data_IF_950971844357
#
_entry.id   IF_950971844357
#
_cell.length_a   1.000
_cell.length_b   1.000
_cell.length_c   1.000
_cell.angle_alpha   90.00
_cell.angle_beta   90.00
_cell.angle_gamma   90.00
#
_symmetry.space_group_name_H-M   'P 1'
#
loop_
_entity.id
_entity.type
_entity.pdbx_description
1 polymer ?
#
# COMPACT_ATOMS: atom_id res chain seq x y z
N UNK A 1 -15.66 0.95 3.86
CA UNK A 1 -15.27 1.89 4.00
C UNK A 1 -13.32 1.46 4.51
N UNK A 2 -12.82 0.74 5.83
CA UNK A 2 -11.39 0.52 6.05
C UNK A 2 -11.01 -0.41 4.94
N UNK A 3 -11.61 -1.70 4.30
CA UNK A 3 -11.46 -2.89 3.50
C UNK A 3 -10.94 -2.02 2.03
N UNK A 4 -12.19 -1.04 1.61
CA UNK A 4 -11.85 -0.25 0.13
C UNK A 4 -10.46 0.72 0.30
N UNK A 5 -10.40 1.44 1.39
CA UNK A 5 -9.49 1.97 1.54
C UNK A 5 -8.10 1.29 1.25
N UNK A 6 -7.97 0.20 2.19
CA UNK A 6 -7.34 -0.63 1.62
C UNK A 6 -6.18 -1.41 0.63
N UNK A 7 -7.69 -1.70 0.04
CA UNK A 7 -7.75 -2.54 -1.81
C UNK A 7 -6.82 -1.16 -2.65
N UNK A 8 -7.25 -0.01 -2.44
CA UNK A 8 -7.10 1.01 -3.05
C UNK A 8 -5.46 1.56 -3.27
N UNK A 9 -5.61 1.81 -1.28
CA UNK A 9 -4.19 1.48 -1.46
C UNK A 9 -2.99 0.42 -2.06
N UNK A 10 -3.24 -0.74 -1.94
CA UNK A 10 -2.42 -1.80 -2.82
C UNK A 10 -2.54 -1.59 -3.92
N UNK A 11 -3.30 -1.59 -4.37
CA UNK A 11 -3.40 -1.79 -5.95
C UNK A 11 -2.82 -0.13 -6.73
N UNK A 12 -2.77 1.10 -5.92
CA UNK A 12 -2.02 2.12 -6.38
C UNK A 12 -0.67 2.16 -6.11
N UNK A 13 -0.12 1.79 -4.83
CA UNK A 13 1.42 1.52 -4.71
C UNK A 13 1.74 0.36 -5.63
N UNK A 14 1.22 -0.87 -6.09
CA UNK A 14 1.91 -1.51 -7.15
C UNK A 14 1.40 -1.03 -8.49
N UNK A 15 0.58 -0.42 -9.03
CA UNK A 15 0.60 0.36 -10.03
C UNK A 15 1.72 0.95 -10.20
N UNK A 16 2.06 1.78 -9.11
CA UNK A 16 3.07 3.15 -9.61
C UNK A 16 4.58 2.40 -9.47
N UNK A 17 4.71 1.18 -8.80
CA UNK A 17 5.86 0.48 -9.07
C UNK A 17 6.52 -0.57 -9.63
N UNK A 18 5.02 -0.58 -10.68
CA UNK A 18 5.30 -1.87 -11.57
C UNK A 18 4.83 -0.63 -13.02
N UNK A 19 3.96 -0.41 -13.34
CA UNK A 19 4.03 0.71 -14.05
C UNK A 19 4.43 1.95 -14.26
N UNK A 20 4.36 2.41 -13.25
CA UNK A 20 5.79 3.61 -13.25
C UNK A 20 6.91 4.27 -12.68
N UNK A 21 7.56 2.84 -11.77
CA UNK A 21 8.89 2.66 -11.54
C UNK A 21 8.94 3.52 -10.18
N UNK A 22 7.97 4.08 -9.75
CA UNK A 22 7.94 4.95 -8.43
C UNK A 22 8.15 4.01 -6.99
N UNK A 23 8.67 4.50 -6.39
CA UNK A 23 9.30 3.11 -5.31
C UNK A 23 8.48 3.03 -4.01
N UNK A 24 7.74 2.27 -3.95
CA UNK A 24 6.71 2.80 -2.45
C UNK A 24 6.83 3.51 -1.21
N UNK A 25 7.60 3.59 -1.13
CA UNK A 25 7.64 4.90 0.29
C UNK A 25 6.97 6.07 -0.62
N UNK A 26 7.70 6.75 -1.79
CA UNK A 26 7.14 7.40 -2.51
C UNK A 26 5.51 7.82 -2.56
N UNK A 27 5.06 6.48 -3.19
CA UNK A 27 3.72 6.50 -3.45
C UNK A 27 2.75 6.30 -1.91
N UNK A 28 3.72 5.85 -0.76
CA UNK A 28 3.28 5.87 0.72
C UNK A 28 2.88 7.03 1.03
N UNK A 29 3.95 7.96 1.04
CA UNK A 29 4.19 9.68 1.37
C UNK A 29 2.86 10.06 0.32
N UNK A 30 2.97 9.98 -0.85
CA UNK A 30 1.45 10.63 -1.58
C UNK A 30 -0.07 10.68 -1.50
N UNK A 31 -0.06 8.81 -0.77
CA UNK A 31 -1.11 8.44 -0.28
C UNK A 31 -1.51 8.90 0.59
N UNK A 32 -0.64 9.07 1.83
CA UNK A 32 -1.27 9.79 3.13
C UNK A 32 -1.58 11.04 3.30
N UNK A 33 -0.61 11.97 2.19
CA UNK A 33 -0.48 13.50 1.92
C UNK A 33 -2.46 13.39 1.17
N UNK A 34 -2.64 12.83 0.05
CA UNK A 34 -3.99 13.30 -0.35
C UNK A 34 -5.10 12.65 0.39
N UNK A 35 -4.93 12.23 1.20
CA UNK A 35 -5.93 11.28 1.84
C UNK A 35 -6.36 12.47 3.11
N UNK A 36 -4.93 13.45 3.71
CA UNK A 36 -5.18 14.20 4.67
C UNK A 36 -4.46 12.97 6.02
N UNK A 37 -4.12 12.07 5.47
CA UNK A 37 -3.41 11.18 6.92
C UNK A 37 -2.24 11.36 7.32
N UNK A 38 -1.76 12.18 7.03
CA UNK A 38 -0.43 12.71 7.94
C UNK A 38 -1.24 13.11 8.83
N UNK A 39 0.09 12.48 9.95
CA UNK A 39 -0.03 12.45 11.22
C UNK A 39 -0.69 11.70 12.11
N UNK A 40 -2.12 11.11 11.64
CA UNK A 40 -3.22 10.37 11.77
C UNK A 40 -2.83 9.22 11.49
N UNK A 41 -2.05 8.20 10.75
CA UNK A 41 -1.02 6.75 10.37
C UNK A 41 -0.06 7.21 10.30
N UNK A 42 0.48 6.10 10.96
CA UNK A 42 2.02 6.06 10.37
C UNK A 42 2.41 4.62 9.28
N UNK A 43 3.20 5.79 8.71
CA UNK A 43 3.59 4.94 6.94
C UNK A 43 4.61 3.77 7.52
N UNK A 44 5.03 3.41 8.46
CA UNK A 44 5.45 2.34 8.73
C UNK A 44 4.39 1.23 9.18
N UNK A 45 3.15 1.49 9.20
CA UNK A 45 2.36 0.59 9.51
C UNK A 45 1.47 0.19 8.73
N UNK A 46 1.15 1.16 7.57
CA UNK A 46 0.91 0.92 6.56
C UNK A 46 2.16 -0.32 5.51
N UNK A 47 3.05 -0.03 5.57
CA UNK A 47 4.12 -0.44 4.94
C UNK A 47 4.49 -2.46 5.46
N UNK A 48 4.24 -2.24 6.88
CA UNK A 48 4.25 -3.54 6.93
C UNK A 48 3.01 -4.22 6.94
N UNK A 49 1.90 -3.55 7.04
CA UNK A 49 0.63 -4.10 6.38
C UNK A 49 0.48 -4.55 5.19
N UNK A 50 1.26 -3.81 3.87
CA UNK A 50 1.20 -3.89 2.49
C UNK A 50 2.44 -5.11 2.47
N UNK A 51 3.18 -5.44 2.69
CA UNK A 51 4.35 -7.00 3.23
C UNK A 51 3.25 -7.82 3.66
N UNK A 52 2.51 -7.82 4.69
CA UNK A 52 2.24 -9.09 5.24
C UNK A 52 0.95 -9.41 4.03
N UNK A 53 0.07 -8.56 3.51
CA UNK A 53 -0.64 -8.97 2.56
C UNK A 53 0.01 -9.71 0.99
N UNK A 54 0.99 -8.93 0.71
CA UNK A 54 1.85 -9.51 -0.36
C UNK A 54 2.53 -11.03 -0.27
N UNK A 55 2.71 -11.21 1.32
CA UNK A 55 3.03 -12.46 1.26
C UNK A 55 1.89 -13.49 1.49
N UNK A 56 0.42 -12.74 1.76
CA UNK A 56 -0.54 -13.54 1.79
C UNK A 56 -0.78 -13.93 0.51
N UNK A 57 -1.00 -13.14 -0.50
CA UNK A 57 -1.40 -13.31 -2.10
C UNK A 57 -0.53 -14.18 -2.25
N UNK A 58 0.77 -14.44 -2.07
CA UNK A 58 2.12 -15.25 -3.04
C UNK A 58 1.64 -16.49 -2.45
N UNK A 59 1.55 -16.95 -1.29
CA UNK A 59 0.89 -18.05 -0.49
C UNK A 59 -0.64 -18.89 -1.34
N UNK A 60 -1.32 -18.11 -1.43
CA UNK A 60 -2.47 -17.98 -2.22
C UNK A 60 -2.68 -18.75 -3.20
N UNK A 61 -1.97 -18.27 -4.47
CA UNK A 61 -1.30 -18.37 -5.33
C UNK A 61 -0.01 -19.98 -5.55
N UNK A 62 0.05 -19.80 -4.72
CA UNK A 62 1.11 -21.65 -4.24
C UNK A 62 0.55 -22.33 -4.17
N UNK A 63 -1.03 -22.53 -3.63
CA UNK A 63 -1.36 -23.17 -3.48
C UNK A 63 -2.57 -24.00 -4.53
#
# INVERSE_FOLDING_TARGET
MEVEMRAELYEFLLENKYCHGIMFKKSMETFVEHYNMVGLVEEESLMRAFQRWRKMMKEEKNR
#
